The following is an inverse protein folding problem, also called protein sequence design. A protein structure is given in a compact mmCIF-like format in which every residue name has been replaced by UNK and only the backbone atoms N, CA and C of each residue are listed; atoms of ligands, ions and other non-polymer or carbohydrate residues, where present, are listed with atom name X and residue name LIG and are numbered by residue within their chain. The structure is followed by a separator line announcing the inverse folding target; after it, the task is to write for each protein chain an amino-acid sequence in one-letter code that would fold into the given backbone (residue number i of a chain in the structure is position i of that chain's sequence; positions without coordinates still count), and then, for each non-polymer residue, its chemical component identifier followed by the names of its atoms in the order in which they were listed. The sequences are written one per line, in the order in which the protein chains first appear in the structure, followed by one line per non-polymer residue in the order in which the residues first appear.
data_IF_377719433247
#
_entry.id   IF_377719433247
#
_cell.length_a   1.000
_cell.length_b   1.000
_cell.length_c   1.000
_cell.angle_alpha   90.00
_cell.angle_beta   90.00
_cell.angle_gamma   90.00
#
_symmetry.space_group_name_H-M   'P 1'
#
loop_
_entity.id
_entity.type
_entity.pdbx_description
1 polymer ?
#
# COMPACT_ATOMS: atom_id res chain seq x y z
N UNK A 1 61.48 40.50 6.28
CA UNK A 1 61.46 38.93 6.22
C UNK A 1 60.68 38.72 5.19
N UNK A 2 61.24 37.20 4.27
CA UNK A 2 61.30 37.10 2.37
C UNK A 2 59.67 37.03 1.91
N UNK A 3 59.72 37.68 1.35
CA UNK A 3 60.15 37.59 -0.52
C UNK A 3 59.62 35.71 -0.83
N UNK A 4 58.82 36.07 -1.78
CA UNK A 4 58.74 35.81 -3.45
C UNK A 4 58.00 35.25 -4.08
N UNK A 5 57.91 36.09 -5.52
CA UNK A 5 57.37 36.35 -6.34
C UNK A 5 58.17 35.16 -7.46
N UNK A 6 56.94 34.56 -8.28
CA UNK A 6 57.53 33.75 -9.38
C UNK A 6 56.85 32.54 -9.65
N UNK A 7 56.20 32.10 -11.10
CA UNK A 7 57.16 31.94 -12.33
C UNK A 7 55.61 31.29 -13.05
N UNK A 8 55.18 31.89 -13.87
CA UNK A 8 54.43 30.60 -15.10
C UNK A 8 55.46 30.68 -15.96
N UNK A 9 54.83 29.32 -16.33
CA UNK A 9 55.37 28.94 -17.36
C UNK A 9 54.56 27.91 -18.05
N UNK A 10 54.21 28.12 -19.43
CA UNK A 10 53.29 27.26 -20.16
C UNK A 10 54.11 26.81 -21.27
N UNK A 11 53.68 25.60 -21.18
CA UNK A 11 54.00 24.37 -22.37
C UNK A 11 52.90 24.15 -23.25
N UNK A 12 53.00 24.50 -24.33
CA UNK A 12 52.02 24.16 -25.43
C UNK A 12 52.74 22.68 -25.99
N UNK A 13 52.02 21.66 -26.45
CA UNK A 13 52.19 20.30 -27.11
C UNK A 13 50.81 20.55 -28.01
N UNK A 14 50.48 20.51 -29.04
CA UNK A 14 49.51 20.01 -30.04
C UNK A 14 50.04 18.72 -30.77
N UNK A 15 48.73 18.03 -31.27
CA UNK A 15 48.78 16.95 -32.73
C UNK A 15 48.88 15.72 -31.65
N UNK A 16 47.81 14.61 -32.32
CA UNK A 16 47.10 14.51 -33.12
C UNK A 16 46.70 13.02 -33.20
N UNK A 17 45.55 12.81 -33.20
CA UNK A 17 44.75 11.53 -33.51
C UNK A 17 45.16 10.39 -32.72
N UNK A 18 44.00 9.73 -32.55
CA UNK A 18 43.69 8.16 -31.78
C UNK A 18 42.03 7.65 -31.54
N UNK A 19 41.38 7.60 -32.52
CA UNK A 19 39.96 7.11 -32.06
C UNK A 19 40.28 5.96 -31.08
N UNK A 20 39.19 5.83 -30.11
CA UNK A 20 38.71 4.38 -29.76
C UNK A 20 37.94 4.59 -28.65
N UNK A 21 36.24 3.88 -29.20
CA UNK A 21 35.51 3.21 -28.34
C UNK A 21 35.33 3.17 -26.62
N UNK A 22 34.20 3.75 -26.47
CA UNK A 22 33.18 3.52 -25.27
C UNK A 22 33.46 2.56 -24.09
N UNK A 23 33.47 3.27 -22.83
CA UNK A 23 33.17 2.52 -21.79
C UNK A 23 31.57 3.14 -20.61
N UNK A 24 30.89 2.89 -20.91
CA UNK A 24 29.78 2.53 -19.87
C UNK A 24 29.64 3.77 -18.69
N UNK A 25 29.03 4.67 -18.63
CA UNK A 25 28.10 5.63 -17.42
C UNK A 25 27.17 4.08 -17.07
N UNK A 26 27.81 3.61 -15.75
CA UNK A 26 26.51 2.73 -14.47
C UNK A 26 25.42 3.63 -14.14
N UNK A 27 24.49 3.89 -15.12
CA UNK A 27 23.09 4.15 -13.91
C UNK A 27 23.13 2.93 -12.63
N UNK A 28 23.04 3.83 -11.67
CA UNK A 28 22.86 2.71 -10.08
C UNK A 28 21.70 2.42 -10.10
N UNK A 29 20.62 1.74 -10.60
CA UNK A 29 19.95 1.00 -10.64
C UNK A 29 19.65 0.46 -8.59
N UNK A 30 18.76 1.61 -8.15
CA UNK A 30 18.88 0.91 -6.67
C UNK A 30 17.95 -0.35 -6.85
N UNK A 31 18.21 -1.60 -6.73
CA UNK A 31 17.22 -2.74 -6.85
C UNK A 31 17.04 -2.82 -5.22
N UNK A 32 15.51 -2.11 -5.25
CA UNK A 32 14.71 -2.29 -4.13
C UNK A 32 14.45 -4.33 -3.67
N UNK A 33 15.69 -4.54 -2.81
CA UNK A 33 15.29 -5.78 -2.53
C UNK A 33 13.99 -6.30 -2.26
N UNK A 34 12.98 -6.65 -3.24
CA UNK A 34 11.99 -8.13 -2.67
C UNK A 34 12.30 -8.56 -1.45
N UNK A 35 11.80 -8.00 -0.54
CA UNK A 35 12.27 -8.71 1.30
C UNK A 35 10.93 -9.66 0.54
N UNK A 36 11.08 -10.79 0.12
CA UNK A 36 10.22 -12.47 0.22
C UNK A 36 10.37 -13.00 1.86
N UNK A 37 11.20 -12.42 2.38
CA UNK A 37 11.56 -13.38 3.39
C UNK A 37 10.80 -12.87 4.79
N UNK A 38 9.75 -11.86 5.01
CA UNK A 38 9.55 -11.65 6.41
C UNK A 38 7.24 -11.54 6.29
N UNK A 39 7.22 -12.84 5.98
CA UNK A 39 5.56 -13.05 5.80
C UNK A 39 5.52 -13.90 7.50
N UNK A 40 4.19 -13.12 8.06
CA UNK A 40 4.14 -13.57 9.55
C UNK A 40 2.72 -14.70 9.63
N UNK A 41 2.84 -15.79 9.64
CA UNK A 41 1.92 -16.52 10.15
C UNK A 41 0.92 -16.05 11.80
N UNK A 42 0.18 -15.38 11.87
CA UNK A 42 -0.66 -14.77 12.58
C UNK A 42 -2.31 -15.71 12.11
N UNK A 43 -2.45 -16.18 13.36
CA UNK A 43 -4.31 -16.79 13.62
C UNK A 43 -4.64 -15.70 13.49
N UNK A 44 -6.24 -15.95 13.28
CA UNK A 44 -7.57 -15.14 13.27
C UNK A 44 -7.79 -13.98 14.71
N UNK A 45 -6.83 -14.51 15.82
CA UNK A 45 -7.45 -13.95 16.89
C UNK A 45 -5.92 -12.88 17.21
N UNK A 46 -5.08 -12.88 16.35
CA UNK A 46 -3.58 -12.12 16.34
C UNK A 46 -3.69 -11.30 15.18
N UNK A 47 -4.77 -11.63 14.11
CA UNK A 47 -4.83 -10.36 13.38
C UNK A 47 -5.86 -9.06 13.44
N UNK A 48 -6.95 -10.38 14.61
CA UNK A 48 -7.91 -8.90 15.16
C UNK A 48 -7.04 -8.28 16.30
N UNK A 49 -6.42 -8.99 17.10
CA UNK A 49 -5.31 -8.12 17.91
C UNK A 49 -4.50 -6.95 17.50
N UNK A 50 -4.07 -7.06 15.91
CA UNK A 50 -3.24 -5.94 15.33
C UNK A 50 -4.16 -5.29 14.44
N UNK A 51 -5.10 -5.51 14.16
CA UNK A 51 -5.76 -4.61 13.26
C UNK A 51 -6.90 -3.49 14.53
N UNK A 52 -7.56 -3.67 15.66
CA UNK A 52 -7.25 -3.06 16.13
C UNK A 52 -6.30 -2.54 17.14
N UNK A 53 -5.17 -2.86 17.30
CA UNK A 53 -4.29 -1.65 17.64
C UNK A 53 -4.04 -0.80 16.34
N UNK A 54 -3.66 -1.28 15.46
CA UNK A 54 -4.17 0.18 13.97
C UNK A 54 -4.48 1.04 13.99
N UNK A 55 -6.13 0.20 14.19
CA UNK A 55 -7.23 0.92 14.40
C UNK A 55 -7.38 2.31 14.98
N UNK A 56 -6.65 2.05 16.72
CA UNK A 56 -6.76 2.73 17.48
C UNK A 56 -5.45 3.97 17.23
N UNK A 57 -4.39 3.09 16.55
CA UNK A 57 -3.34 4.42 15.92
C UNK A 57 -4.14 5.21 14.78
N UNK A 58 -4.67 5.03 14.01
CA UNK A 58 -5.08 5.31 13.17
C UNK A 58 -6.29 6.62 13.03
N UNK A 59 -7.38 5.90 14.54
CA UNK A 59 -8.26 6.96 14.77
C UNK A 59 -7.48 7.98 15.25
N UNK A 60 -6.41 8.14 15.56
CA UNK A 60 -5.40 9.43 16.41
C UNK A 60 -5.35 10.33 15.33
N UNK A 61 -4.42 9.72 13.81
CA UNK A 61 -4.29 10.49 13.07
C UNK A 61 -5.24 10.55 12.17
N UNK A 62 -6.65 10.11 12.34
CA UNK A 62 -7.99 10.99 11.68
C UNK A 62 -8.05 12.21 12.49
N UNK A 63 -8.70 12.24 13.75
CA UNK A 63 -8.87 13.77 14.41
C UNK A 63 -7.54 14.50 14.63
N UNK A 64 -6.34 13.98 14.19
CA UNK A 64 -5.68 15.07 14.38
C UNK A 64 -5.71 15.87 12.80
N UNK A 65 -5.70 15.02 11.34
CA UNK A 65 -6.28 15.42 10.20
C UNK A 65 -7.36 16.11 9.69
N UNK A 66 -8.92 15.94 11.21
CA UNK A 66 -9.96 16.43 10.42
C UNK A 66 -10.70 15.05 9.54
N UNK A 67 -10.13 14.20 10.03
CA UNK A 67 -10.48 13.28 8.67
C UNK A 67 -11.17 12.12 9.61
N UNK A 68 -12.35 11.44 9.43
CA UNK A 68 -12.63 10.08 9.70
C UNK A 68 -11.68 8.80 9.63
N UNK A 69 -12.01 7.68 10.13
CA UNK A 69 -11.28 6.30 9.57
C UNK A 69 -12.66 5.29 10.03
N UNK A 70 -12.63 4.45 9.12
CA UNK A 70 -12.99 3.33 9.74
C UNK A 70 -12.90 1.76 8.90
N UNK A 71 -12.76 0.57 9.89
CA UNK A 71 -12.38 -0.64 9.69
C UNK A 71 -13.16 -1.20 8.21
N UNK A 72 -14.36 -0.43 7.88
CA UNK A 72 -15.43 -0.73 6.48
C UNK A 72 -14.64 -0.78 5.20
N UNK A 73 -13.37 -1.39 5.28
CA UNK A 73 -12.50 -0.90 3.60
C UNK A 73 -12.86 -1.81 2.69
N UNK A 74 -13.54 -3.06 3.14
CA UNK A 74 -13.88 -3.93 2.25
C UNK A 74 -14.66 -4.61 2.60
N UNK A 75 -15.94 -5.04 1.52
CA UNK A 75 -17.07 -5.88 1.93
C UNK A 75 -17.49 -6.39 0.15
N UNK A 76 -17.98 -7.12 -0.01
CA UNK A 76 -18.72 -7.53 -1.10
C UNK A 76 -20.21 -7.69 -1.58
N UNK A 77 -20.91 -7.43 -0.16
CA UNK A 77 -22.53 -7.97 -0.19
C UNK A 77 -22.92 -9.17 -0.26
N UNK A 78 -23.63 -9.56 -1.63
CA UNK A 78 -24.13 -10.26 -2.70
C UNK A 78 -22.85 -11.10 -3.50
N UNK A 79 -22.17 -10.64 -3.56
CA UNK A 79 -21.14 -10.97 -4.87
C UNK A 79 -20.86 -12.76 -4.64
N UNK A 80 -19.83 -13.24 -5.52
CA UNK A 80 -19.67 -14.32 -5.54
C UNK A 80 -19.70 -15.23 -4.72
N UNK A 81 -18.55 -16.19 -4.75
CA UNK A 81 -18.45 -17.53 -3.68
C UNK A 81 -16.93 -17.79 -4.00
N UNK A 82 -16.12 -16.71 -4.73
CA UNK A 82 -14.73 -16.72 -4.86
C UNK A 82 -14.10 -16.18 -3.85
N UNK A 83 -12.54 -16.41 -3.81
CA UNK A 83 -12.09 -15.84 -2.77
C UNK A 83 -11.70 -14.19 -3.10
N UNK A 84 -11.66 -13.14 -2.55
CA UNK A 84 -11.46 -11.60 -2.96
C UNK A 84 -10.01 -11.94 -2.29
N UNK A 85 -9.18 -10.56 -2.95
CA UNK A 85 -8.36 -10.44 -3.36
C UNK A 85 -7.75 -8.96 -3.40
N UNK A 86 -6.59 -8.46 -3.35
CA UNK A 86 -5.93 -7.01 -4.18
C UNK A 86 -4.69 -7.32 -5.27
N UNK A 87 -4.17 -6.86 -5.93
CA UNK A 87 -3.10 -6.77 -6.51
C UNK A 87 -2.22 -6.04 -5.97
N UNK A 88 -1.44 -6.37 -6.01
CA UNK A 88 -0.33 -5.23 -4.72
C UNK A 88 1.02 -5.65 -5.84
N UNK A 89 2.20 -4.46 -5.67
CA UNK A 89 3.10 -4.63 -5.82
C UNK A 89 4.29 -6.02 -5.62
N UNK A 90 3.79 -6.64 -4.48
CA UNK A 90 4.16 -7.51 -4.05
C UNK A 90 3.59 -9.17 -4.39
N UNK A 91 2.30 -8.65 -4.83
CA UNK A 91 1.65 -9.75 -5.32
C UNK A 91 0.40 -10.01 -4.98
N UNK A 92 -0.94 -11.50 -4.65
CA UNK A 92 -2.08 -11.22 -4.15
C UNK A 92 -2.37 -11.21 -2.75
N UNK A 93 -2.72 -10.14 -2.09
CA UNK A 93 -3.30 -10.45 -1.00
C UNK A 93 -4.46 -10.62 -1.04
N UNK A 94 -4.68 -12.07 0.14
CA UNK A 94 -6.19 -12.65 0.02
C UNK A 94 -6.79 -11.75 0.69
N UNK A 95 -7.77 -10.77 0.91
CA UNK A 95 -8.82 -10.63 1.66
C UNK A 95 -9.94 -10.99 2.35
N UNK A 96 -10.71 -12.19 1.74
CA UNK A 96 -11.08 -12.91 2.02
C UNK A 96 -10.79 -14.37 1.27
N UNK A 97 -11.45 -15.16 2.68
CA UNK A 97 -11.19 -16.66 1.88
C UNK A 97 -12.84 -17.72 2.23
N UNK A 98 -13.36 -17.98 1.14
CA UNK A 98 -14.60 -18.65 0.71
C UNK A 98 -14.00 -20.10 0.43
N UNK A 99 -12.67 -20.21 0.20
CA UNK A 99 -12.16 -21.30 -0.17
C UNK A 99 -11.88 -21.94 -1.70
N UNK A 100 -11.80 -20.94 -2.66
CA UNK A 100 -12.30 -20.65 -3.85
C UNK A 100 -11.41 -19.90 -4.71
N UNK A 101 -9.91 -20.50 -5.02
CA UNK A 101 -9.21 -21.33 -4.87
C UNK A 101 -9.15 -21.64 -3.57
N UNK A 102 -8.91 -20.87 -2.52
CA UNK A 102 -8.80 -21.07 -1.01
C UNK A 102 -7.27 -20.67 -0.73
N UNK A 103 -7.17 -20.38 0.69
CA UNK A 103 -6.26 -19.65 1.24
C UNK A 103 -5.09 -20.04 0.57
N UNK A 104 -4.17 -21.14 0.58
CA UNK A 104 -3.24 -22.07 -0.18
C UNK A 104 -2.67 -21.45 -1.15
N UNK A 105 -3.96 -21.07 -1.87
CA UNK A 105 -3.33 -19.81 -3.52
C UNK A 105 -2.54 -19.08 -3.43
N UNK A 106 -2.67 -18.15 -1.80
CA UNK A 106 -2.20 -17.16 -1.96
C UNK A 106 -1.08 -17.03 -1.09
N UNK A 107 -0.17 -16.05 -1.57
CA UNK A 107 1.37 -15.91 -0.76
C UNK A 107 1.03 -14.90 0.71
N UNK A 108 0.26 -14.10 0.38
CA UNK A 108 0.22 -12.93 1.18
C UNK A 108 -1.52 -13.08 1.33
N UNK A 109 -1.35 -12.90 3.22
CA UNK A 109 -2.95 -12.57 3.51
C UNK A 109 -3.30 -11.28 4.17
N UNK A 110 -4.49 -10.58 4.13
CA UNK A 110 -4.71 -9.43 4.79
C UNK A 110 -4.51 -9.95 6.56
N UNK A 111 -4.16 -8.82 6.69
CA UNK A 111 -4.47 -8.54 8.65
C UNK A 111 -5.56 -8.26 8.60
N UNK A 112 -5.62 -6.97 7.92
CA UNK A 112 -7.10 -6.43 7.99
C UNK A 112 -7.03 -4.95 7.51
N UNK A 113 -7.96 -3.71 7.46
CA UNK A 113 -7.56 -2.70 6.88
C UNK A 113 -8.44 -1.62 7.69
N UNK A 114 -8.19 -0.53 6.74
CA UNK A 114 -9.25 0.98 6.97
C UNK A 114 -9.33 1.79 5.47
N UNK A 115 -10.39 2.86 5.79
CA UNK A 115 -10.42 3.83 4.77
C UNK A 115 -10.33 5.45 5.64
N UNK A 116 -9.66 6.18 4.81
CA UNK A 116 -10.00 7.58 5.70
C UNK A 116 -10.74 8.36 4.65
N UNK A 117 -11.60 9.53 5.18
CA UNK A 117 -12.52 10.11 4.31
C UNK A 117 -12.59 11.46 5.18
N UNK A 118 -13.02 12.26 4.40
CA UNK A 118 -14.06 13.38 4.80
C UNK A 118 -15.36 12.94 4.90
N UNK A 119 -16.10 12.73 6.55
CA UNK A 119 -17.40 12.99 6.34
C UNK A 119 -17.85 13.99 6.30
N UNK A 120 -19.42 13.24 5.93
CA UNK A 120 -20.40 14.79 5.30
C UNK A 120 -21.12 15.67 6.48
N UNK A 121 -20.75 14.73 7.83
CA UNK A 121 -21.24 15.64 8.99
C UNK A 121 -20.66 15.99 9.57
N UNK A 122 -19.25 16.28 9.39
CA UNK A 122 -18.15 16.87 10.02
C UNK A 122 -17.08 15.70 11.58
N UNK A 123 -18.04 14.70 11.63
CA UNK A 123 -17.37 13.54 12.19
C UNK A 123 -16.12 13.61 11.75
N UNK A 124 -15.30 13.47 12.77
CA UNK A 124 -13.48 13.09 12.46
C UNK A 124 -13.09 11.68 14.18
N UNK A 125 -12.25 11.31 13.76
CA UNK A 125 -11.34 9.93 14.28
C UNK A 125 -12.40 8.80 13.88
N UNK A 126 -12.49 7.43 14.72
CA UNK A 126 -12.91 6.20 14.36
C UNK A 126 -14.27 6.39 14.43
N UNK A 127 -14.93 5.87 13.36
CA UNK A 127 -16.29 5.27 13.12
C UNK A 127 -16.30 3.79 12.17
N UNK A 128 -17.14 3.32 13.06
CA UNK A 128 -17.11 1.73 13.11
C UNK A 128 -18.65 1.64 12.35
N UNK A 129 -19.48 2.41 11.28
CA UNK A 129 -20.48 1.84 11.21
C UNK A 129 -20.96 3.24 10.34
N UNK A 130 -20.28 3.06 8.81
CA UNK A 130 -20.31 4.19 8.27
C UNK A 130 -21.28 3.83 6.81
N UNK A 131 -21.94 4.71 6.96
CA UNK A 131 -23.46 4.76 5.88
C UNK A 131 -22.72 4.20 4.85
N UNK A 132 -22.90 3.33 4.27
CA UNK A 132 -22.82 2.57 2.76
C UNK A 132 -23.97 2.23 1.86
N UNK A 133 -23.52 2.78 1.02
CA UNK A 133 -24.74 1.24 0.10
C UNK A 133 -23.47 1.24 -0.91
N UNK A 134 -24.60 0.16 -2.09
CA UNK A 134 -23.99 -1.11 -2.90
C UNK A 134 -22.32 0.14 -4.06
N UNK A 135 -22.73 1.05 -3.93
CA UNK A 135 -21.54 1.70 -5.15
C UNK A 135 -21.32 3.06 -4.69
N UNK A 136 -20.99 3.31 -3.28
CA UNK A 136 -20.18 4.27 -2.47
C UNK A 136 -20.63 4.23 -1.17
N UNK A 137 -19.46 5.03 -0.31
CA UNK A 137 -19.80 5.52 1.06
C UNK A 137 -20.32 6.86 1.36
N UNK A 138 -21.67 6.50 1.74
CA UNK A 138 -22.45 8.06 1.78
C UNK A 138 -22.13 8.87 2.91
N UNK A 139 -21.90 8.28 4.10
CA UNK A 139 -21.06 9.21 4.95
C UNK A 139 -19.81 9.94 4.67
N UNK A 140 -18.84 9.65 3.64
CA UNK A 140 -17.73 9.99 3.09
C UNK A 140 -17.94 11.45 2.07
N UNK A 141 -17.32 12.31 1.92
CA UNK A 141 -17.86 13.14 0.63
C UNK A 141 -16.62 12.62 -0.41
N UNK A 142 -17.01 12.47 -1.14
CA UNK A 142 -17.17 12.21 -2.47
C UNK A 142 -15.92 12.90 -3.60
N UNK A 143 -16.30 14.55 -3.14
CA UNK A 143 -15.16 15.51 -3.47
C UNK A 143 -13.91 15.96 -3.19
N UNK A 144 -13.84 15.14 -1.78
CA UNK A 144 -12.46 14.87 -1.36
C UNK A 144 -11.95 13.90 -1.24
N UNK A 145 -10.38 13.56 -1.38
CA UNK A 145 -9.46 12.99 -1.50
C UNK A 145 -10.07 11.94 -0.08
N UNK A 146 -9.94 10.57 -0.59
CA UNK A 146 -10.16 9.18 0.59
C UNK A 146 -8.71 8.29 -0.15
N UNK A 147 -8.34 7.33 1.18
CA UNK A 147 -7.67 6.70 1.25
C UNK A 147 -7.94 5.38 2.14
N UNK A 148 -7.70 4.01 1.49
CA UNK A 148 -7.97 2.97 1.83
C UNK A 148 -6.07 2.61 1.91
N UNK A 149 -6.13 1.61 3.58
CA UNK A 149 -4.97 1.07 3.62
C UNK A 149 -5.69 -0.56 3.73
N UNK A 150 -4.81 -1.39 3.23
CA UNK A 150 -4.57 -2.61 3.58
C UNK A 150 -3.21 -3.62 4.49
N UNK A 151 -3.66 -3.47 5.13
CA UNK A 151 -2.40 -4.45 6.05
C UNK A 151 -2.49 -5.71 5.99
N UNK A 152 -1.12 -5.95 5.06
CA UNK A 152 -0.85 -7.34 5.02
C UNK A 152 0.12 -7.66 5.85
N UNK A 153 -0.15 -9.44 6.49
CA UNK A 153 1.32 -10.25 6.92
C UNK A 153 2.50 -10.58 6.50
N UNK A 154 2.79 -9.74 5.26
CA UNK A 154 4.34 -9.53 5.39
C UNK A 154 4.65 -8.01 5.79
N UNK A 155 4.34 -7.33 6.62
CA UNK A 155 4.21 -6.19 7.56
C UNK A 155 4.08 -4.47 6.37
N UNK A 156 3.66 -4.87 5.13
CA UNK A 156 3.65 -4.04 4.48
C UNK A 156 1.89 -2.98 4.39
N UNK A 157 2.16 -2.20 4.49
CA UNK A 157 1.09 -1.60 4.29
C UNK A 157 0.79 -1.18 2.92
N UNK A 158 0.11 -1.53 2.24
CA UNK A 158 -0.44 -1.35 0.76
C UNK A 158 -1.49 -0.11 1.03
N UNK A 159 -1.48 0.91 -0.27
CA UNK A 159 -2.38 1.96 -0.36
C UNK A 159 -3.05 1.95 -1.76
N UNK A 160 -4.33 2.70 -1.55
CA UNK A 160 -5.10 3.01 -2.53
C UNK A 160 -5.51 4.02 -2.42
N UNK A 161 -5.34 5.22 -3.24
CA UNK A 161 -5.45 6.94 -2.90
C UNK A 161 -6.85 6.75 -4.15
N UNK A 162 -7.66 8.11 -4.02
CA UNK A 162 -8.43 7.97 -4.77
C UNK A 162 -9.22 9.72 -4.57
N UNK A 163 -9.59 9.91 -5.59
CA UNK A 163 -10.59 11.08 -5.97
C UNK A 163 -11.48 10.78 -6.65
N UNK A 164 -12.68 11.22 -5.84
CA UNK A 164 -13.91 10.80 -6.42
C UNK A 164 -14.81 9.78 -5.89
N UNK A 165 -15.30 8.85 -6.32
CA UNK A 165 -16.46 7.72 -5.40
C UNK A 165 -15.55 6.64 -5.62
N UNK A 166 -15.95 5.99 -3.98
CA UNK A 166 -15.27 4.74 -3.89
C UNK A 166 -16.28 3.70 -2.95
N UNK A 167 -16.25 2.45 -3.35
CA UNK A 167 -17.32 1.83 -3.09
C UNK A 167 -16.12 0.60 -1.78
N UNK A 168 -16.49 -0.06 -1.10
CA UNK A 168 -15.99 -1.39 -0.32
C UNK A 168 -15.54 -2.46 -1.60
N UNK A 169 -15.88 -2.52 -2.62
CA UNK A 169 -14.85 -3.72 -3.39
C UNK A 169 -14.04 -2.66 -4.44
N UNK A 170 -13.88 -1.32 -4.19
CA UNK A 170 -12.65 -0.59 -4.92
C UNK A 170 -11.41 -1.25 -4.45
N UNK A 171 -10.66 -1.39 -5.62
CA UNK A 171 -9.41 -2.12 -5.59
C UNK A 171 -9.22 -3.47 -5.11
N UNK A 172 -10.06 -4.16 -5.30
CA UNK A 172 -10.28 -6.03 -4.94
C UNK A 172 -11.02 -6.38 -6.28
N UNK A 173 -10.31 -7.65 -6.24
CA UNK A 173 -10.91 -8.46 -7.26
C UNK A 173 -11.31 -10.08 -6.79
N UNK A 174 -12.09 -10.57 -7.66
CA UNK A 174 -12.72 -12.38 -7.24
C UNK A 174 -12.11 -12.99 -7.85
N UNK A 175 -11.77 -14.38 -7.40
CA UNK A 175 -12.18 -15.43 -8.28
C UNK A 175 -13.82 -15.59 -9.10
N UNK A 176 -13.60 -16.23 -9.86
CA UNK A 176 -14.96 -17.33 -9.79
C UNK A 176 -15.14 -18.05 -8.52
N UNK A 177 -16.73 -18.45 -8.79
CA UNK A 177 -17.02 -19.24 -7.52
C UNK A 177 -16.44 -20.79 -7.18
N UNK A 178 -15.93 -21.03 -8.69
CA UNK A 178 -15.02 -22.48 -8.89
C UNK A 178 -13.34 -22.26 -8.49
N UNK A 179 -13.03 -20.96 -8.73
CA UNK A 179 -11.76 -21.00 -8.11
C UNK A 179 -10.57 -20.85 -9.46
N UNK A 180 -10.97 -21.03 -10.44
CA UNK A 180 -10.57 -21.09 -11.61
C UNK A 180 -9.84 -19.86 -12.02
N UNK A 181 -10.90 -18.58 -12.48
CA UNK A 181 -10.34 -17.48 -13.05
C UNK A 181 -10.35 -16.31 -12.13
N UNK A 182 -9.38 -15.30 -11.87
CA UNK A 182 -9.10 -14.34 -11.33
C UNK A 182 -10.11 -13.60 -12.43
N UNK A 183 -11.38 -13.00 -11.33
CA UNK A 183 -11.89 -11.84 -12.54
C UNK A 183 -11.19 -10.28 -11.97
N UNK A 184 -10.33 -10.38 -12.57
CA UNK A 184 -9.51 -8.92 -12.66
C UNK A 184 -10.45 -7.58 -13.46
N UNK A 185 -11.47 -7.70 -12.59
CA UNK A 185 -12.31 -6.24 -12.68
C UNK A 185 -10.94 -5.08 -13.73
N UNK A 186 -10.76 -4.60 -14.50
CA UNK A 186 -9.94 -4.01 -15.37
C UNK A 186 -9.78 -2.60 -14.51
N UNK A 187 -8.14 -2.59 -14.01
CA UNK A 187 -7.87 -1.81 -12.66
C UNK A 187 -7.21 -0.64 -13.40
N UNK A 188 -7.31 -0.36 -14.50
CA UNK A 188 -6.65 0.40 -15.29
C UNK A 188 -6.08 1.65 -14.52
N UNK A 189 -6.63 2.12 -13.66
CA UNK A 189 -6.42 3.58 -12.49
C UNK A 189 -6.46 3.16 -11.07
N UNK A 190 -7.10 2.30 -11.07
CA UNK A 190 -7.44 2.34 -9.44
C UNK A 190 -6.25 1.19 -8.83
N UNK A 191 -4.92 1.15 -8.68
CA UNK A 191 -3.93 0.27 -8.37
C UNK A 191 -3.65 0.47 -7.00
N UNK A 192 -3.94 -0.78 -5.77
CA UNK A 192 -2.50 -0.65 -4.50
C UNK A 192 -1.13 -0.30 -5.31
N UNK A 193 -0.37 0.62 -4.18
CA UNK A 193 1.21 0.88 -4.11
C UNK A 193 1.66 0.08 -2.59
N UNK A 194 2.68 0.30 -2.83
CA UNK A 194 3.07 0.38 -1.21
C UNK A 194 3.08 1.83 -0.82
N UNK A 195 2.23 1.80 0.53
CA UNK A 195 2.27 2.72 1.06
C UNK A 195 3.48 4.04 1.34
N UNK A 196 3.43 5.09 0.61
CA UNK A 196 4.49 5.90 1.36
C UNK A 196 4.48 6.39 2.92
N UNK A 197 3.51 6.01 3.86
CA UNK A 197 3.32 6.54 4.53
C UNK A 197 4.05 5.49 6.00
N UNK A 198 5.27 6.53 6.35
CA UNK A 198 6.35 5.95 7.09
C UNK A 198 6.08 5.23 8.13
N UNK A 199 4.93 5.93 8.93
CA UNK A 199 4.31 5.93 10.15
C UNK A 199 3.16 5.18 10.32
N UNK A 200 2.39 4.94 9.22
CA UNK A 200 1.71 3.62 9.38
C UNK A 200 2.74 2.26 8.79
N UNK A 201 3.36 2.20 7.78
CA UNK A 201 4.43 1.11 7.71
C UNK A 201 5.08 0.80 9.25
N UNK A 202 5.60 2.05 10.21
CA UNK A 202 5.98 1.64 11.47
C UNK A 202 4.95 1.01 12.43
N UNK A 203 3.90 1.65 12.19
CA UNK A 203 3.05 1.00 13.02
C UNK A 203 2.34 -0.66 12.83
N UNK A 204 2.53 -1.52 12.05
CA UNK A 204 2.06 -1.89 11.90
C UNK A 204 3.37 -3.17 11.95
N UNK A 205 4.24 -2.85 11.53
CA UNK A 205 5.39 -3.89 11.53
C UNK A 205 6.01 -3.78 13.36
N UNK A 206 5.47 -2.97 13.58
CA UNK A 206 5.88 -2.89 15.58
C UNK A 206 4.93 -4.00 15.94
N UNK A 207 3.33 -3.63 15.66
CA UNK A 207 2.08 -4.80 16.09
C UNK A 207 2.52 -5.90 15.59
N UNK A 208 2.78 -6.75 14.50
CA UNK A 208 3.50 -7.49 14.24
C UNK A 208 4.56 -8.32 15.37
N UNK A 209 5.50 -7.47 15.42
CA UNK A 209 6.30 -7.89 15.41
C UNK A 209 6.65 -8.45 17.63
N UNK A 210 5.00 -7.90 17.60
CA UNK A 210 4.88 -8.50 19.30
C UNK A 210 4.73 -10.22 18.99
N UNK A 211 4.37 -11.08 17.90
CA UNK A 211 4.08 -12.32 17.99
C UNK A 211 4.66 -12.85 16.86
N UNK A 212 6.12 -12.50 16.75
CA UNK A 212 7.66 -12.73 16.03
C UNK A 212 8.35 -13.84 16.90
#
# INVERSE_FOLDING_TARGET
MAKFKCFLITFIFSFLIGYFCLTNLHCYASSDENNDNNIVKLNDNQKDEIENGFMNWAAKRAQLGGMVVSDDYFNHGAAGMGDWFANTPNGRVQVQNQGNPGSNHFKLHAIGGCIFGTSTDGKVGRDDDLDICAEEYQSLDNNKPMDKYLLADNGVVYELKNQGVLDETTGFCEYSDDGTNPNEFTQTDRKWVVSKDKAAQHELKKLINEYK
#
